data_IF_881780712360
#
_entry.id   IF_881780712360
#
_cell.length_a   1.000
_cell.length_b   1.000
_cell.length_c   1.000
_cell.angle_alpha   90.00
_cell.angle_beta   90.00
_cell.angle_gamma   90.00
#
_symmetry.space_group_name_H-M   'P 1'
#
loop_
_entity.id
_entity.type
_entity.pdbx_description
1 polymer ?
#
# COMPACT_ATOMS: atom_id res chain seq x y z
N UNK A 1 -6.82 10.30 -13.22
CA UNK A 1 -6.32 9.60 -12.41
C UNK A 1 -4.91 8.87 -12.78
N UNK A 2 -4.15 9.16 -12.15
CA UNK A 2 -2.63 8.69 -12.60
C UNK A 2 -2.25 7.60 -11.31
N UNK A 3 -1.82 6.30 -12.16
CA UNK A 3 -1.20 5.29 -11.59
C UNK A 3 -0.33 4.48 -11.67
N UNK A 4 0.50 4.46 -10.43
CA UNK A 4 2.15 4.28 -10.35
C UNK A 4 2.58 3.51 -9.40
N UNK A 5 3.55 2.91 -9.41
CA UNK A 5 4.34 1.98 -7.96
C UNK A 5 3.87 2.69 -6.86
N UNK A 6 3.30 1.99 -5.71
CA UNK A 6 3.44 3.09 -4.53
C UNK A 6 3.16 2.19 -3.55
N UNK A 7 4.18 1.63 -2.87
CA UNK A 7 3.86 1.36 -1.49
C UNK A 7 4.62 1.37 0.05
N UNK A 8 4.68 1.23 1.26
CA UNK A 8 5.33 1.31 2.25
C UNK A 8 6.94 0.70 1.84
N UNK A 9 7.81 1.76 2.03
CA UNK A 9 9.17 1.40 2.33
C UNK A 9 9.72 2.48 0.98
N UNK A 10 8.98 2.70 0.20
CA UNK A 10 9.75 3.82 -1.23
C UNK A 10 9.82 5.10 -0.76
N UNK A 11 10.34 5.72 -0.11
CA UNK A 11 11.03 7.07 0.77
C UNK A 11 9.92 7.88 1.19
N UNK A 12 8.89 7.05 1.71
CA UNK A 12 7.52 7.77 2.36
C UNK A 12 6.41 8.08 1.36
N UNK A 13 5.69 9.12 1.89
CA UNK A 13 4.20 9.18 1.53
C UNK A 13 4.14 9.78 0.00
N UNK A 14 5.40 10.73 -0.47
CA UNK A 14 5.90 11.52 -1.63
C UNK A 14 7.04 10.92 -2.33
N UNK A 15 7.03 10.00 -2.90
CA UNK A 15 8.33 9.35 -3.03
C UNK A 15 9.29 10.04 -4.47
N UNK A 16 10.15 11.11 -4.20
CA UNK A 16 10.94 11.62 -5.30
C UNK A 16 9.86 12.37 -5.64
N UNK A 17 8.74 13.18 -4.99
CA UNK A 17 7.63 14.41 -5.58
C UNK A 17 6.96 13.77 -6.65
N UNK A 18 6.27 12.04 -6.88
CA UNK A 18 5.70 12.31 -7.47
C UNK A 18 3.85 12.08 -7.55
N UNK A 19 3.73 11.95 -6.02
CA UNK A 19 2.78 12.46 -5.68
C UNK A 19 1.54 13.88 -5.71
N UNK A 20 2.58 14.61 -4.90
CA UNK A 20 2.85 16.14 -5.08
C UNK A 20 2.53 16.84 -6.72
N UNK A 21 3.06 16.09 -7.32
CA UNK A 21 3.37 16.57 -8.41
C UNK A 21 2.18 16.36 -9.40
N UNK A 22 1.89 15.08 -9.06
CA UNK A 22 0.60 14.59 -9.58
C UNK A 22 -1.20 15.43 -9.19
N UNK A 23 -0.93 15.53 -7.52
CA UNK A 23 -2.04 16.52 -7.05
C UNK A 23 -1.46 17.60 -7.66
N UNK A 24 -0.97 18.27 -8.04
CA UNK A 24 -0.61 19.48 -7.80
C UNK A 24 -1.09 19.62 -9.61
N UNK A 25 -1.72 18.88 -10.50
CA UNK A 25 -2.26 18.88 -11.89
C UNK A 25 -3.48 18.49 -11.39
N UNK A 26 -4.26 18.16 -10.44
CA UNK A 26 -5.29 18.01 -10.62
C UNK A 26 -5.82 16.90 -10.85
N UNK A 27 -5.15 15.63 -10.55
CA UNK A 27 -5.20 14.38 -10.78
C UNK A 27 -5.05 13.47 -9.48
N UNK A 28 -6.00 12.64 -9.27
CA UNK A 28 -6.05 11.94 -8.19
C UNK A 28 -5.07 10.30 -8.25
N UNK A 29 -4.13 9.83 -7.09
CA UNK A 29 -3.47 9.42 -7.31
C UNK A 29 -4.03 7.75 -7.05
N UNK A 30 -3.38 6.71 -7.95
CA UNK A 30 -3.59 4.93 -7.93
C UNK A 30 -2.57 4.46 -7.29
N UNK A 31 -2.37 3.90 -6.28
CA UNK A 31 -1.22 2.82 -5.92
C UNK A 31 -1.48 1.58 -6.60
N UNK A 32 -0.58 1.26 -7.67
CA UNK A 32 -0.13 0.42 -8.14
C UNK A 32 0.84 -0.85 -7.59
N UNK A 33 0.89 -2.15 -7.79
CA UNK A 33 1.30 -3.14 -6.62
C UNK A 33 2.08 -2.23 -4.85
N UNK A 34 0.66 -2.19 -4.81
CA UNK A 34 0.64 -1.82 -2.97
C UNK A 34 1.20 -2.66 -2.03
N UNK A 35 1.51 -3.65 -2.25
CA UNK A 35 2.14 -4.96 -1.73
C UNK A 35 3.42 -5.03 -2.05
N UNK A 36 4.41 -4.55 -2.67
CA UNK A 36 5.98 -4.74 -3.23
C UNK A 36 6.03 -5.90 -4.01
N UNK A 37 4.90 -6.36 -5.27
CA UNK A 37 5.03 -7.49 -5.49
C UNK A 37 4.54 -8.64 -4.88
N UNK A 38 4.26 -8.78 -3.44
CA UNK A 38 4.04 -9.57 -2.65
C UNK A 38 5.21 -10.85 -2.65
N UNK A 39 6.44 -10.12 -3.32
CA UNK A 39 7.92 -11.22 -2.84
C UNK A 39 8.63 -9.62 -2.85
N UNK A 40 9.44 -9.61 -1.43
CA UNK A 40 10.07 -8.59 -0.85
C UNK A 40 10.21 -8.21 0.62
N UNK A 41 11.17 -7.56 0.97
CA UNK A 41 11.45 -7.42 2.21
C UNK A 41 10.14 -6.71 2.97
N UNK A 42 9.23 -5.84 2.45
CA UNK A 42 7.98 -5.28 2.89
C UNK A 42 7.02 -6.41 3.89
N UNK A 43 6.83 -7.42 3.32
CA UNK A 43 5.62 -8.34 3.83
C UNK A 43 6.51 -9.07 5.20
N UNK A 44 7.76 -9.13 5.03
CA UNK A 44 8.46 -9.45 6.15
C UNK A 44 9.27 -8.89 6.93
N UNK A 45 8.78 -7.23 6.48
CA UNK A 45 10.05 -6.22 7.22
C UNK A 45 9.28 -6.67 8.63
N UNK A 46 10.37 -6.38 9.86
CA UNK A 46 9.84 -6.53 11.60
C UNK A 46 9.30 -5.43 11.93
N UNK A 47 9.36 -3.89 10.88
CA UNK A 47 8.86 -2.93 11.67
C UNK A 47 7.54 -2.95 11.14
N UNK A 48 7.24 -3.81 9.70
CA UNK A 48 5.54 -3.85 9.17
C UNK A 48 5.00 -5.40 9.98
N UNK A 49 5.98 -6.37 10.71
CA UNK A 49 4.88 -7.45 11.20
C UNK A 49 5.17 -6.71 12.33
N UNK A 50 5.68 -5.87 13.20
CA UNK A 50 5.47 -5.65 14.84
C UNK A 50 4.70 -4.67 14.51
N UNK A 51 4.21 -3.97 13.49
CA UNK A 51 2.57 -2.86 13.72
C UNK A 51 1.60 -4.11 13.48
N UNK A 52 1.97 -5.10 12.68
CA UNK A 52 0.58 -6.30 12.10
C UNK A 52 0.05 -6.74 13.38
N UNK A 53 1.36 -7.15 14.69
CA UNK A 53 1.14 -7.64 15.91
C UNK A 53 0.21 -7.09 16.72
N UNK A 54 0.53 -5.72 16.68
CA UNK A 54 -0.04 -4.71 17.59
C UNK A 54 -1.37 -4.36 17.75
N UNK A 55 -1.90 -4.70 15.84
CA UNK A 55 -3.28 -4.92 15.78
C UNK A 55 -4.02 -5.61 15.41
N UNK A 56 -3.08 -6.57 15.41
CA UNK A 56 -4.19 -8.22 15.23
C UNK A 56 -4.23 -8.28 14.09
N UNK A 57 -3.47 -8.26 12.72
CA UNK A 57 -3.55 -7.85 11.37
C UNK A 57 -2.74 -8.43 10.81
N UNK A 58 -2.68 -8.80 9.18
CA UNK A 58 -1.95 -9.01 8.66
C UNK A 58 -0.89 -8.37 7.82
N UNK A 59 0.44 -8.33 7.68
CA UNK A 59 1.35 -7.57 7.03
C UNK A 59 0.85 -6.78 6.06
N UNK A 60 0.03 -7.45 5.05
CA UNK A 60 -0.73 -7.38 3.82
C UNK A 60 -1.52 -5.84 4.40
N UNK A 61 -2.74 -6.03 4.88
CA UNK A 61 -3.55 -5.46 5.29
C UNK A 61 -2.90 -4.11 6.02
N UNK A 62 -1.64 -3.94 6.67
CA UNK A 62 -1.08 -3.21 7.16
C UNK A 62 -0.47 -2.07 6.05
N UNK A 63 0.35 -2.89 5.21
CA UNK A 63 0.79 -2.63 3.72
C UNK A 63 -0.77 -1.36 3.04
N UNK A 64 -1.63 -2.11 2.85
CA UNK A 64 -2.94 -0.94 2.13
C UNK A 64 -3.59 -0.37 2.49
N UNK A 65 -3.54 -1.16 4.20
CA UNK A 65 -3.78 0.36 4.82
C UNK A 65 -3.27 1.57 4.88
N UNK A 66 -1.81 1.67 4.96
CA UNK A 66 -1.35 2.26 4.87
C UNK A 66 -1.12 3.50 3.21
N UNK A 67 -1.35 2.76 2.40
CA UNK A 67 -1.57 3.49 1.05
C UNK A 67 -2.82 4.01 1.48
N UNK A 68 -4.38 4.15 1.86
CA UNK A 68 -5.16 4.05 2.07
C UNK A 68 -5.08 5.54 3.57
N UNK A 69 -4.48 5.62 4.21
CA UNK A 69 -4.02 6.72 5.40
C UNK A 69 -3.61 7.58 4.39
N UNK A 70 -2.75 7.45 3.81
CA UNK A 70 -2.03 8.63 3.06
C UNK A 70 -3.09 9.17 2.00
N UNK A 71 -4.23 8.90 1.79
CA UNK A 71 -5.32 9.50 1.15
C UNK A 71 -5.21 9.16 -0.55
N UNK A 72 -4.61 7.80 -0.92
CA UNK A 72 -4.06 7.49 -1.98
C UNK A 72 -5.54 5.85 -2.33
N UNK A 73 -5.89 6.19 -3.38
CA UNK A 73 -6.81 4.64 -3.83
C UNK A 73 -6.08 3.78 -3.98
N UNK A 74 -6.05 2.37 -4.07
CA UNK A 74 -5.17 1.26 -4.26
C UNK A 74 -5.71 0.26 -5.28
N UNK A 75 -4.99 -0.31 -6.37
CA UNK A 75 -5.22 -1.60 -6.97
C UNK A 75 -4.28 -3.13 -6.64
N UNK A 76 -5.10 -4.06 -5.86
CA UNK A 76 -4.55 -5.41 -5.52
C UNK A 76 -5.40 -6.24 -5.94
N UNK A 77 -4.05 -7.93 -6.21
CA UNK A 77 -4.28 -8.62 -6.67
C UNK A 77 -4.39 -10.12 -6.27
N UNK A 78 -5.60 -11.04 -5.90
CA UNK A 78 -4.98 -12.02 -5.86
C UNK A 78 -5.81 -12.77 -6.26
N UNK A 79 -5.83 -14.89 -6.40
CA UNK A 79 -6.45 -15.47 -6.80
C UNK A 79 -7.15 -16.42 -5.74
N UNK A 80 -6.23 -15.90 -3.72
CA UNK A 80 -6.80 -16.42 -3.27
C UNK A 80 -8.12 -15.67 -2.43
N UNK A 81 -9.75 -16.08 -1.95
CA UNK A 81 -10.63 -15.97 -1.52
C UNK A 81 -10.44 -15.66 -0.23
N UNK A 82 -9.59 -15.64 0.23
CA UNK A 82 -9.56 -15.37 1.59
C UNK A 82 -8.74 -14.08 1.99
N UNK A 83 -7.51 -13.72 0.84
CA UNK A 83 -6.80 -12.90 0.82
C UNK A 83 -7.73 -11.40 0.58
N UNK A 84 -8.95 -11.92 -0.59
CA UNK A 84 -9.48 -10.98 -1.14
C UNK A 84 -10.64 -10.26 -0.03
N UNK A 85 -11.08 -11.04 0.40
CA UNK A 85 -11.73 -10.84 1.96
C UNK A 85 -10.98 -9.87 2.87
N UNK A 86 -10.11 -10.26 3.54
CA UNK A 86 -9.01 -9.73 4.27
C UNK A 86 -8.19 -8.40 3.48
N UNK A 87 -8.31 -8.11 2.13
CA UNK A 87 -7.79 -7.30 1.61
C UNK A 87 -9.15 -6.16 1.55
N UNK A 88 -10.23 -6.17 1.84
CA UNK A 88 -11.71 -5.75 2.08
C UNK A 88 -11.35 -5.01 3.54
N UNK A 89 -10.89 -5.32 4.36
CA UNK A 89 -10.42 -5.68 5.77
C UNK A 89 -10.16 -4.90 6.26
N UNK A 90 -9.52 -4.18 5.11
CA UNK A 90 -8.95 -3.02 5.74
C UNK A 90 -8.80 -1.70 6.61
#
# INVERSE_FOLDING_TARGET
INQFQLHAGMGGSDPRGIVSATERGGTTVQAYRPLAHGFGSLLTNPTVQDVARAHGKSAAQIALRWVVQNGHALVTSTENPAHMRLDLEI
#
